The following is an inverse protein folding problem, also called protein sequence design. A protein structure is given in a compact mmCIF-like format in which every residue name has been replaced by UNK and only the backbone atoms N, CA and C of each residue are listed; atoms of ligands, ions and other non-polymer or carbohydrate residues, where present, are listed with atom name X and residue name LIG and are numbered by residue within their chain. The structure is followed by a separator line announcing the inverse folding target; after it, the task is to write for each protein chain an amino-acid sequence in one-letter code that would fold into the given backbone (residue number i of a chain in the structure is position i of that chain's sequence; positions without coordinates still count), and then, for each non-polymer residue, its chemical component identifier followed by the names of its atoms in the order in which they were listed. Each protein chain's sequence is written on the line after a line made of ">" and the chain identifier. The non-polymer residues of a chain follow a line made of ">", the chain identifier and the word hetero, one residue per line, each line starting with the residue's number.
data_IF_982337703362
#
_entry.id   IF_982337703362
#
_cell.length_a   1.000
_cell.length_b   1.000
_cell.length_c   1.000
_cell.angle_alpha   90.00
_cell.angle_beta   90.00
_cell.angle_gamma   90.00
#
_symmetry.space_group_name_H-M   'P 1'
#
loop_
_entity.id
_entity.type
_entity.pdbx_description
1 polymer ?
#
# COMPACT_ATOMS: atom_id res chain seq x y z
N UNK A 1 53.04 -60.64 14.69
CA UNK A 1 53.33 -60.80 13.08
C UNK A 1 51.87 -60.40 12.44
N UNK A 2 51.71 -59.71 11.68
CA UNK A 2 50.59 -59.03 10.96
C UNK A 2 49.91 -59.97 10.88
N UNK A 3 47.69 -59.46 11.01
CA UNK A 3 46.64 -60.48 10.80
C UNK A 3 45.59 -59.48 10.64
N UNK A 4 45.08 -58.95 9.61
CA UNK A 4 44.26 -58.35 9.35
C UNK A 4 42.93 -59.10 9.12
N UNK A 5 41.98 -58.29 9.90
CA UNK A 5 40.47 -58.90 9.40
C UNK A 5 39.53 -57.59 8.68
N UNK A 6 39.69 -57.92 7.74
CA UNK A 6 38.81 -56.97 7.09
C UNK A 6 37.57 -56.68 7.48
N UNK A 7 36.59 -56.16 8.21
CA UNK A 7 35.22 -56.42 8.10
C UNK A 7 34.30 -55.90 7.01
N UNK A 8 33.92 -56.61 6.47
CA UNK A 8 33.26 -56.29 5.07
C UNK A 8 32.28 -55.29 5.61
N UNK A 9 32.17 -54.31 4.82
CA UNK A 9 31.34 -53.34 5.05
C UNK A 9 30.03 -53.35 3.68
N UNK A 10 28.98 -53.26 4.38
CA UNK A 10 27.45 -53.80 3.25
C UNK A 10 27.71 -52.18 2.40
N UNK A 11 27.25 -52.94 1.22
CA UNK A 11 27.09 -51.84 -0.01
C UNK A 11 25.91 -51.24 0.72
N UNK A 12 26.17 -50.25 0.28
CA UNK A 12 24.63 -49.51 0.76
C UNK A 12 23.95 -49.46 -0.94
N UNK A 13 22.94 -50.11 -0.93
CA UNK A 13 21.99 -49.98 -2.23
C UNK A 13 21.52 -48.31 -2.27
N UNK A 14 21.56 -47.65 -3.55
CA UNK A 14 20.89 -46.33 -4.00
C UNK A 14 19.69 -46.47 -3.74
N UNK A 15 19.26 -45.47 -2.79
CA UNK A 15 17.36 -45.17 -2.44
C UNK A 15 16.94 -45.28 -3.90
N UNK A 16 15.71 -46.61 -3.91
CA UNK A 16 14.48 -46.64 -4.42
C UNK A 16 13.94 -45.58 -4.16
N UNK A 17 13.68 -44.69 -5.63
CA UNK A 17 12.74 -43.96 -5.61
C UNK A 17 11.29 -44.26 -4.70
N UNK A 18 10.73 -42.99 -3.89
CA UNK A 18 9.59 -43.52 -2.85
C UNK A 18 8.43 -42.71 -4.07
N UNK A 19 7.52 -43.81 -3.85
CA UNK A 19 6.48 -43.93 -4.95
C UNK A 19 5.45 -42.16 -4.76
N UNK A 20 5.77 -41.55 -5.86
CA UNK A 20 4.79 -39.88 -5.77
C UNK A 20 3.66 -39.87 -4.52
N UNK A 21 4.28 -38.59 -3.79
CA UNK A 21 3.30 -39.15 -2.32
C UNK A 21 1.17 -39.04 -2.79
N UNK A 22 0.64 -39.54 -2.39
CA UNK A 22 -0.99 -39.63 -2.57
C UNK A 22 -1.54 -37.99 -3.07
N UNK A 23 -1.59 -37.42 -4.35
CA UNK A 23 -2.28 -36.20 -4.57
C UNK A 23 -3.28 -35.43 -3.01
N UNK A 24 -2.77 -34.87 -2.77
CA UNK A 24 -3.86 -34.24 -1.38
C UNK A 24 -5.33 -33.62 -1.95
N UNK A 25 -6.13 -34.43 -1.52
CA UNK A 25 -7.36 -33.74 -1.83
C UNK A 25 -7.78 -32.40 -1.33
N UNK A 26 -8.08 -31.52 -2.36
CA UNK A 26 -8.30 -30.51 -2.48
C UNK A 26 -9.64 -30.21 -1.49
N UNK A 27 -9.21 -30.31 -0.14
CA UNK A 27 -10.31 -29.52 0.70
C UNK A 27 -10.66 -28.23 0.96
N UNK A 28 -11.45 -28.05 -0.26
CA UNK A 28 -12.17 -26.67 -0.51
C UNK A 28 -12.28 -25.95 0.99
N UNK A 29 -12.21 -24.68 0.38
CA UNK A 29 -12.49 -23.61 1.91
C UNK A 29 -13.98 -23.83 2.38
N UNK A 30 -14.21 -24.11 3.40
CA UNK A 30 -15.51 -24.18 4.08
C UNK A 30 -16.26 -22.83 3.94
N UNK A 31 -17.36 -22.50 3.39
CA UNK A 31 -18.09 -21.59 3.06
C UNK A 31 -18.40 -21.07 4.69
N UNK A 32 -18.01 -19.68 4.94
CA UNK A 32 -18.15 -19.05 6.05
C UNK A 32 -19.64 -19.19 7.23
N UNK A 33 -19.52 -19.53 8.15
CA UNK A 33 -20.38 -19.92 9.11
C UNK A 33 -21.54 -19.22 9.19
N UNK A 34 -22.77 -19.55 8.46
CA UNK A 34 -23.97 -18.70 8.88
C UNK A 34 -24.52 -19.26 9.93
N UNK A 35 -24.51 -18.19 10.78
CA UNK A 35 -25.36 -18.66 12.00
C UNK A 35 -26.91 -18.61 11.92
N UNK A 36 -27.07 -20.43 12.23
CA UNK A 36 -28.37 -20.73 11.88
C UNK A 36 -28.85 -20.66 13.51
N UNK A 37 -29.87 -19.71 13.65
CA UNK A 37 -30.28 -19.22 14.77
C UNK A 37 -30.98 -20.34 15.70
N UNK A 38 -31.91 -21.11 15.21
CA UNK A 38 -32.76 -21.98 14.94
C UNK A 38 -32.15 -23.54 13.88
N UNK A 39 -32.08 -24.76 14.71
CA UNK A 39 -31.69 -25.67 14.06
C UNK A 39 -33.43 -26.72 14.02
N UNK A 40 -33.41 -26.66 13.43
CA UNK A 40 -34.41 -27.63 12.85
C UNK A 40 -34.26 -29.34 13.84
N UNK A 41 -35.88 -29.90 14.69
CA UNK A 41 -35.91 -30.15 15.09
C UNK A 41 -35.39 -32.01 15.10
N UNK A 42 -35.41 -32.53 13.85
CA UNK A 42 -34.76 -33.63 13.06
C UNK A 42 -33.25 -33.49 13.28
N UNK A 43 -32.49 -32.17 13.70
CA UNK A 43 -30.97 -31.78 13.55
C UNK A 43 -30.87 -31.93 15.27
N UNK A 44 -32.10 -31.70 16.15
CA UNK A 44 -31.27 -31.34 17.60
C UNK A 44 -31.65 -33.20 18.02
N UNK A 45 -32.59 -33.48 17.65
CA UNK A 45 -32.98 -34.87 18.36
C UNK A 45 -31.83 -35.95 18.19
N UNK A 46 -31.04 -35.95 16.75
CA UNK A 46 -30.01 -36.10 16.42
C UNK A 46 -28.49 -35.39 16.54
N UNK A 47 -28.17 -34.52 18.01
CA UNK A 47 -27.39 -33.86 18.20
C UNK A 47 -26.40 -33.22 17.13
N UNK A 48 -26.89 -33.27 15.91
CA UNK A 48 -25.98 -33.19 14.56
C UNK A 48 -26.32 -31.53 14.41
N UNK A 49 -25.40 -30.91 13.82
CA UNK A 49 -25.38 -29.64 13.04
C UNK A 49 -26.24 -29.39 11.66
N UNK A 50 -27.30 -28.40 12.63
CA UNK A 50 -28.54 -27.74 11.43
C UNK A 50 -27.57 -27.25 10.19
N UNK A 51 -27.86 -27.21 8.86
CA UNK A 51 -27.70 -25.67 7.99
C UNK A 51 -28.83 -24.77 7.95
N UNK A 52 -29.83 -24.55 8.76
CA UNK A 52 -30.67 -23.82 8.44
C UNK A 52 -31.32 -23.80 6.93
N UNK A 53 -31.08 -23.93 6.49
CA UNK A 53 -31.62 -24.10 4.57
C UNK A 53 -32.83 -24.37 5.23
N UNK A 54 -34.36 -23.58 4.40
CA UNK A 54 -35.53 -23.95 4.42
C UNK A 54 -36.10 -24.62 2.97
N UNK A 55 -36.73 -25.65 3.02
CA UNK A 55 -37.52 -26.33 3.71
C UNK A 55 -37.18 -26.96 4.76
N UNK A 56 -35.59 -27.85 3.93
CA UNK A 56 -35.28 -29.35 4.82
C UNK A 56 -34.05 -28.59 4.20
N UNK A 57 -33.44 -28.99 5.92
CA UNK A 57 -31.82 -28.54 5.79
C UNK A 57 -31.20 -29.84 5.03
N UNK A 58 -29.76 -29.36 4.62
CA UNK A 58 -29.17 -30.18 4.13
C UNK A 58 -28.49 -31.53 4.75
N UNK A 59 -28.83 -31.55 5.92
CA UNK A 59 -28.40 -32.46 6.85
C UNK A 59 -29.38 -33.74 7.35
N UNK A 60 -30.64 -33.35 6.97
CA UNK A 60 -32.10 -34.09 6.95
C UNK A 60 -32.13 -34.35 5.72
N UNK A 61 -32.02 -34.10 4.50
CA UNK A 61 -31.96 -34.31 2.57
C UNK A 61 -30.92 -35.48 2.92
N UNK A 62 -29.37 -35.65 3.41
CA UNK A 62 -28.91 -36.40 2.78
C UNK A 62 -28.87 -37.91 3.75
N UNK A 63 -29.56 -37.70 4.90
CA UNK A 63 -30.27 -38.71 5.65
C UNK A 63 -31.59 -39.06 6.16
N UNK A 64 -32.45 -38.90 4.52
CA UNK A 64 -33.77 -39.33 4.65
C UNK A 64 -34.92 -39.20 5.42
N UNK A 65 -34.46 -37.89 6.49
CA UNK A 65 -35.11 -37.79 7.58
C UNK A 65 -36.21 -36.37 7.60
N UNK A 66 -37.22 -36.29 8.40
CA UNK A 66 -38.20 -35.03 8.51
C UNK A 66 -37.55 -34.09 9.11
N UNK A 67 -37.20 -33.13 8.69
CA UNK A 67 -36.98 -31.68 8.89
C UNK A 67 -38.06 -31.07 9.63
N UNK A 68 -38.98 -30.97 10.46
CA UNK A 68 -39.42 -30.14 11.02
C UNK A 68 -38.45 -29.10 11.69
N UNK A 69 -38.95 -27.96 11.14
CA UNK A 69 -38.34 -26.61 12.15
C UNK A 69 -40.20 -26.48 13.10
N UNK A 70 -39.91 -26.52 14.28
CA UNK A 70 -40.83 -25.07 14.81
C UNK A 70 -41.18 -23.96 14.06
N UNK A 71 -42.70 -23.52 13.80
CA UNK A 71 -42.51 -22.51 13.54
C UNK A 71 -42.28 -20.96 13.75
N UNK A 72 -41.84 -20.10 13.00
CA UNK A 72 -40.80 -19.11 13.14
C UNK A 72 -42.53 -18.21 14.21
N UNK A 73 -42.32 -17.35 15.28
CA UNK A 73 -43.07 -15.99 15.01
C UNK A 73 -43.65 -15.73 13.88
N UNK A 74 -44.67 -15.31 13.27
CA UNK A 74 -44.96 -14.36 12.18
C UNK A 74 -44.16 -13.09 12.83
N UNK A 75 -43.90 -12.58 13.82
CA UNK A 75 -43.35 -11.31 13.94
C UNK A 75 -41.72 -11.22 13.63
N UNK A 76 -41.56 -12.37 13.44
CA UNK A 76 -39.84 -12.93 12.77
C UNK A 76 -39.26 -12.67 11.68
N UNK A 77 -40.51 -13.58 10.74
CA UNK A 77 -41.10 -13.38 9.42
C UNK A 77 -40.95 -12.60 8.99
N UNK A 78 -42.22 -11.87 9.64
CA UNK A 78 -42.42 -10.40 8.90
C UNK A 78 -41.50 -9.11 9.10
N UNK A 79 -40.53 -9.27 10.31
CA UNK A 79 -39.36 -8.32 10.76
C UNK A 79 -38.43 -8.90 9.27
N UNK A 80 -37.71 -10.04 8.90
CA UNK A 80 -37.00 -10.53 8.13
C UNK A 80 -37.11 -10.20 6.51
N UNK A 81 -38.80 -9.94 6.56
CA UNK A 81 -40.06 -9.79 5.20
C UNK A 81 -39.27 -7.99 4.75
N UNK A 82 -39.88 -7.52 6.04
CA UNK A 82 -39.45 -5.71 6.37
C UNK A 82 -38.12 -5.50 5.91
N UNK A 83 -37.27 -5.92 6.61
CA UNK A 83 -36.00 -6.06 6.29
C UNK A 83 -35.32 -5.87 4.80
N UNK A 84 -35.66 -6.85 4.10
CA UNK A 84 -35.78 -7.50 2.87
C UNK A 84 -36.27 -6.07 2.04
N UNK A 85 -37.56 -5.78 2.21
CA UNK A 85 -38.18 -4.84 1.48
C UNK A 85 -37.39 -3.30 1.63
N UNK A 86 -36.98 -3.00 2.84
CA UNK A 86 -36.38 -1.90 3.03
C UNK A 86 -34.86 -1.96 2.24
N UNK A 87 -34.16 -3.01 2.17
CA UNK A 87 -33.02 -2.85 1.36
C UNK A 87 -33.42 -3.44 0.07
N UNK A 88 -34.23 -3.57 -0.52
CA UNK A 88 -34.85 -4.08 -2.03
C UNK A 88 -35.40 -2.58 -2.49
N UNK A 89 -36.04 -1.89 -1.31
CA UNK A 89 -36.49 -0.30 -1.84
C UNK A 89 -35.48 0.74 -2.18
N UNK A 90 -34.19 0.67 -1.37
CA UNK A 90 -33.27 1.57 -0.70
C UNK A 90 -32.28 1.11 -1.95
N UNK A 91 -32.09 -0.38 -2.69
CA UNK A 91 -31.71 0.05 -3.59
C UNK A 91 -32.63 0.65 -5.44
N UNK A 92 -33.96 0.45 -5.27
CA UNK A 92 -34.76 1.07 -6.48
C UNK A 92 -34.52 2.51 -6.39
N UNK A 93 -34.54 3.21 -5.13
CA UNK A 93 -34.22 4.07 -5.06
C UNK A 93 -32.96 5.04 -5.45
N UNK A 94 -31.57 4.14 -5.08
CA UNK A 94 -30.14 4.67 -5.93
C UNK A 94 -30.57 4.36 -7.15
N UNK A 95 -31.11 3.48 -7.88
CA UNK A 95 -31.19 3.23 -9.45
C UNK A 95 -31.70 4.41 -9.85
N UNK A 96 -32.77 4.54 -9.27
CA UNK A 96 -33.73 5.75 -10.02
C UNK A 96 -32.92 7.30 -9.90
N UNK A 97 -32.09 7.25 -8.49
CA UNK A 97 -31.22 8.20 -8.27
C UNK A 97 -30.01 8.30 -9.77
N UNK A 98 -29.59 7.03 -9.77
CA UNK A 98 -28.51 7.16 -11.00
C UNK A 98 -28.93 7.13 -12.81
N UNK A 99 -30.04 6.80 -12.95
CA UNK A 99 -30.86 6.99 -13.74
C UNK A 99 -31.46 8.31 -14.48
N UNK A 100 -31.55 9.73 -12.96
CA UNK A 100 -31.49 10.89 -13.39
C UNK A 100 -30.50 12.30 -13.30
N UNK A 101 -29.20 11.20 -13.23
CA UNK A 101 -27.80 12.12 -12.83
C UNK A 101 -26.85 11.62 -14.01
N UNK A 102 -27.23 10.62 -14.70
CA UNK A 102 -26.39 9.98 -15.59
C UNK A 102 -26.73 10.53 -17.21
N UNK A 103 -25.73 10.91 -17.95
CA UNK A 103 -26.29 11.17 -19.71
C UNK A 103 -27.23 9.63 -19.93
N UNK A 104 -27.71 10.46 -21.20
CA UNK A 104 -28.50 9.87 -22.01
C UNK A 104 -27.95 8.87 -22.86
N UNK A 105 -26.78 7.99 -22.80
CA UNK A 105 -25.80 6.76 -23.12
C UNK A 105 -25.73 5.87 -21.92
N UNK A 106 -25.40 6.60 -21.12
CA UNK A 106 -25.23 5.37 -19.42
C UNK A 106 -26.53 5.12 -18.93
N UNK A 107 -27.46 5.87 -18.80
CA UNK A 107 -28.87 6.03 -18.54
C UNK A 107 -29.59 4.83 -19.82
N UNK A 108 -29.27 4.98 -20.46
CA UNK A 108 -29.59 3.22 -21.83
C UNK A 108 -28.47 2.09 -21.62
N UNK A 109 -27.37 2.63 -21.53
CA UNK A 109 -26.82 1.06 -21.07
C UNK A 109 -27.36 0.29 -19.52
N UNK A 110 -27.53 0.72 -18.72
CA UNK A 110 -28.30 0.63 -17.17
C UNK A 110 -29.40 0.49 -17.83
N UNK A 111 -30.51 0.32 -18.19
CA UNK A 111 -31.76 -0.05 -18.49
C UNK A 111 -31.19 -1.31 -19.84
N UNK A 112 -30.37 -1.29 -20.20
CA UNK A 112 -30.03 -2.50 -21.32
C UNK A 112 -30.17 -4.00 -20.01
N UNK A 113 -28.85 -3.52 -19.85
CA UNK A 113 -28.36 -3.98 -18.36
C UNK A 113 -29.73 -5.07 -17.48
N UNK A 114 -30.80 -4.20 -17.43
CA UNK A 114 -31.97 -4.48 -16.54
C UNK A 114 -32.72 -5.06 -17.35
N UNK A 115 -33.17 -5.08 -18.56
CA UNK A 115 -33.75 -5.38 -19.92
C UNK A 115 -33.16 -7.41 -20.38
N UNK A 116 -31.93 -7.61 -19.97
CA UNK A 116 -31.08 -8.26 -19.77
C UNK A 116 -31.16 -9.52 -18.40
N UNK A 117 -32.27 -9.02 -17.92
CA UNK A 117 -32.59 -9.82 -16.54
C UNK A 117 -31.78 -9.73 -15.30
N UNK A 118 -30.81 -8.50 -15.24
CA UNK A 118 -29.76 -8.46 -14.23
C UNK A 118 -30.65 -7.85 -13.06
N UNK A 119 -30.75 -8.57 -11.64
CA UNK A 119 -30.84 -7.63 -10.56
C UNK A 119 -30.55 -6.45 -10.51
N UNK A 120 -31.00 -5.84 -9.62
CA UNK A 120 -31.16 -4.34 -9.57
C UNK A 120 -29.89 -4.02 -8.30
N UNK A 121 -29.45 -4.70 -7.96
CA UNK A 121 -28.05 -4.82 -7.17
C UNK A 121 -27.07 -5.37 -7.97
N UNK A 122 -26.75 -6.31 -8.86
CA UNK A 122 -25.93 -6.17 -9.46
C UNK A 122 -25.30 -5.42 -10.86
N UNK A 123 -26.68 -4.69 -11.30
CA UNK A 123 -26.42 -3.26 -12.08
C UNK A 123 -25.76 -2.22 -11.25
N UNK A 124 -26.30 -2.10 -10.03
CA UNK A 124 -25.58 -1.05 -9.03
C UNK A 124 -24.39 -1.12 -8.40
N UNK A 125 -23.66 -2.51 -8.51
CA UNK A 125 -22.64 -2.81 -8.37
C UNK A 125 -21.56 -2.38 -9.49
N UNK A 126 -21.97 -3.00 -10.85
CA UNK A 126 -21.56 -2.71 -12.13
C UNK A 126 -21.35 -1.36 -12.14
N UNK A 127 -22.07 -0.22 -12.23
CA UNK A 127 -22.54 1.45 -12.48
C UNK A 127 -21.48 1.66 -11.32
N UNK A 128 -21.31 1.19 -9.68
CA UNK A 128 -20.30 1.90 -8.59
C UNK A 128 -18.69 1.23 -9.10
N UNK A 129 -18.75 0.28 -9.42
CA UNK A 129 -17.34 -0.59 -9.72
C UNK A 129 -16.72 0.54 -11.08
N UNK A 130 -18.01 0.64 -12.33
CA UNK A 130 -17.53 1.50 -13.63
C UNK A 130 -17.21 2.98 -13.29
N UNK A 131 -17.96 3.71 -12.16
CA UNK A 131 -17.67 5.17 -11.86
C UNK A 131 -16.64 4.83 -10.51
N UNK A 132 -16.08 4.09 -9.83
CA UNK A 132 -14.52 4.17 -9.37
C UNK A 132 -13.60 3.90 -10.11
N UNK A 133 -14.07 3.06 -11.74
CA UNK A 133 -12.63 3.18 -12.53
C UNK A 133 -12.59 4.55 -13.67
N UNK A 134 -13.89 5.35 -13.76
CA UNK A 134 -13.75 6.60 -14.43
C UNK A 134 -13.08 7.64 -13.15
N UNK A 135 -13.49 7.52 -11.78
CA UNK A 135 -12.50 8.07 -10.69
C UNK A 135 -11.41 8.13 -10.65
N UNK A 136 -11.06 6.40 -10.84
CA UNK A 136 -9.54 6.28 -10.36
C UNK A 136 -8.74 6.84 -12.23
N UNK A 137 -9.69 7.28 -13.29
CA UNK A 137 -8.56 7.96 -14.18
C UNK A 137 -8.67 9.32 -14.09
N UNK A 138 -9.70 9.68 -13.04
CA UNK A 138 -9.27 11.04 -12.49
C UNK A 138 -8.29 11.51 -11.35
N UNK A 139 -7.25 12.13 -11.72
CA UNK A 139 -6.60 12.73 -10.41
C UNK A 139 -7.20 14.08 -9.61
N UNK A 140 -7.48 14.04 -8.66
CA UNK A 140 -8.40 15.26 -8.18
C UNK A 140 -6.95 15.90 -7.68
N UNK A 141 -7.51 17.24 -8.01
CA UNK A 141 -6.25 17.93 -7.94
C UNK A 141 -5.70 18.21 -6.60
N UNK A 142 -4.39 18.36 -6.56
CA UNK A 142 -3.25 18.26 -5.02
C UNK A 142 -3.61 17.81 -3.81
N UNK A 143 -3.99 16.41 -4.15
CA UNK A 143 -4.32 15.49 -2.76
C UNK A 143 -2.71 15.34 -1.82
N UNK A 144 -1.79 15.22 -2.32
CA UNK A 144 -0.45 15.34 -1.82
C UNK A 144 -0.36 16.49 -1.19
N UNK A 145 -0.61 18.07 -1.76
CA UNK A 145 -0.47 19.09 -1.66
C UNK A 145 -1.63 19.67 -0.15
N UNK A 146 -2.37 18.95 -0.11
CA UNK A 146 -3.64 19.28 0.74
C UNK A 146 -3.40 18.52 2.25
N UNK A 147 -2.83 17.08 2.04
CA UNK A 147 -2.08 16.66 3.03
C UNK A 147 -0.84 17.62 3.94
N UNK A 148 0.34 17.33 3.09
CA UNK A 148 1.63 18.40 3.39
C UNK A 148 1.13 19.55 3.93
N UNK A 149 0.43 20.43 3.44
CA UNK A 149 0.09 21.75 3.45
C UNK A 149 -0.89 22.06 4.77
N UNK A 150 -1.48 21.02 5.05
CA UNK A 150 -2.38 20.50 6.43
C UNK A 150 -1.32 20.43 7.59
N UNK A 151 -0.45 19.62 7.12
CA UNK A 151 0.92 18.91 8.17
C UNK A 151 2.33 20.68 8.82
N UNK A 152 2.12 21.21 7.51
CA UNK A 152 2.93 22.86 7.88
C UNK A 152 2.08 23.12 8.85
N UNK A 153 0.33 23.54 8.52
CA UNK A 153 -0.13 24.04 9.48
C UNK A 153 -0.71 23.16 10.73
N UNK A 154 -0.47 22.45 10.64
CA UNK A 154 -0.72 21.73 12.36
C UNK A 154 0.79 21.28 12.76
N UNK A 155 1.70 21.36 12.38
CA UNK A 155 3.33 21.03 12.90
C UNK A 155 3.36 19.77 13.02
N UNK A 156 3.12 18.61 12.39
CA UNK A 156 3.55 17.44 12.11
C UNK A 156 4.25 16.62 10.86
N UNK A 157 5.03 15.68 11.19
CA UNK A 157 5.42 14.89 9.58
C UNK A 157 4.33 13.86 8.78
N UNK A 158 4.37 13.61 8.06
CA UNK A 158 3.80 12.36 7.34
C UNK A 158 4.66 11.48 6.64
N UNK A 159 4.21 10.55 6.63
CA UNK A 159 5.17 9.15 6.37
C UNK A 159 5.01 8.88 4.56
N UNK A 160 6.10 8.63 4.13
CA UNK A 160 6.43 8.02 2.54
C UNK A 160 7.57 7.05 2.81
N UNK A 161 7.68 6.12 1.39
CA UNK A 161 8.60 4.72 1.19
C UNK A 161 9.45 4.63 0.20
N UNK A 162 10.49 3.91 0.00
CA UNK A 162 11.71 3.13 -0.45
C UNK A 162 11.86 1.84 -0.66
N UNK A 163 12.44 0.99 -1.70
CA UNK A 163 12.71 -0.99 -1.81
C UNK A 163 13.73 -1.27 -2.08
N UNK A 164 13.71 -2.49 -1.64
CA UNK A 164 14.42 -3.66 -2.36
C UNK A 164 13.91 -5.17 -2.76
N UNK A 165 14.51 -5.78 -4.37
CA UNK A 165 14.77 -7.11 -4.71
C UNK A 165 15.59 -7.86 -4.90
N UNK A 166 16.44 -8.86 -4.99
CA UNK A 166 17.48 -10.11 -5.05
C UNK A 166 17.90 -9.77 -6.52
N UNK A 167 19.16 -10.00 -6.50
CA UNK A 167 20.53 -10.44 -6.94
C UNK A 167 21.13 -11.11 -5.95
N UNK A 168 21.57 -12.54 -6.16
CA UNK A 168 22.63 -12.91 -5.15
C UNK A 168 23.40 -13.07 -5.14
N UNK A 169 24.62 -13.12 -4.21
CA UNK A 169 25.96 -14.06 -4.33
C UNK A 169 26.07 -14.29 -2.61
N UNK A 170 26.82 -15.31 -2.40
CA UNK A 170 27.16 -16.39 -0.93
C UNK A 170 27.71 -15.20 0.14
N UNK A 171 27.42 -14.51 0.55
CA UNK A 171 27.66 -14.40 2.38
C UNK A 171 26.40 -13.60 3.23
N UNK A 172 27.04 -13.72 4.14
CA UNK A 172 25.79 -13.79 5.96
C UNK A 172 25.73 -12.43 6.18
N UNK A 173 25.24 -11.38 5.96
CA UNK A 173 25.12 -10.11 6.04
C UNK A 173 24.26 -8.72 5.05
N UNK A 174 23.57 -7.84 5.98
CA UNK A 174 22.95 -6.78 5.27
C UNK A 174 22.08 -6.86 4.97
N UNK A 175 20.59 -6.22 4.33
CA UNK A 175 20.42 -5.22 5.11
C UNK A 175 18.77 -5.13 4.53
N UNK A 176 18.12 -3.78 4.95
CA UNK A 176 16.60 -3.67 4.66
C UNK A 176 15.11 -2.50 4.56
N UNK A 177 14.50 -2.88 3.56
CA UNK A 177 13.58 -1.81 3.33
C UNK A 177 11.81 -2.29 3.08
N UNK A 178 11.05 -0.62 3.78
CA UNK A 178 9.30 -1.08 2.99
C UNK A 178 9.33 -0.06 1.56
N UNK A 179 8.59 0.06 0.93
CA UNK A 179 8.25 0.70 -0.01
C UNK A 179 6.50 -0.20 0.22
N UNK A 180 5.47 -0.07 -0.48
CA UNK A 180 4.13 -0.80 -0.66
C UNK A 180 4.23 -1.28 -1.95
N UNK A 181 5.31 -2.26 -2.17
CA UNK A 181 5.17 -3.57 -3.53
C UNK A 181 3.88 -4.02 -3.87
N UNK A 182 3.58 -4.50 -3.32
CA UNK A 182 2.21 -5.48 -3.11
C UNK A 182 0.90 -4.94 -2.46
N UNK A 183 -0.27 -5.81 -2.15
CA UNK A 183 -1.24 -5.46 -1.65
C UNK A 183 -1.36 -6.08 -0.46
N UNK A 184 -0.31 -6.72 0.07
CA UNK A 184 -0.51 -6.70 1.73
C UNK A 184 0.21 -5.65 2.16
N UNK A 185 1.07 -4.52 2.01
CA UNK A 185 1.91 -3.61 2.25
C UNK A 185 0.46 -2.63 2.09
N UNK A 186 -0.19 -2.40 0.83
CA UNK A 186 -1.16 -1.38 0.98
C UNK A 186 -2.40 -1.57 1.96
N UNK A 187 -2.45 -2.62 1.66
CA UNK A 187 -4.00 -3.23 3.30
C UNK A 187 -3.08 -2.83 4.45
N UNK A 188 -1.84 -3.23 4.92
CA UNK A 188 -1.35 -2.78 6.06
C UNK A 188 -1.33 -1.41 6.24
N UNK A 189 -0.94 -0.70 5.20
CA UNK A 189 -0.74 0.70 5.61
C UNK A 189 -1.86 1.67 5.19
N UNK A 190 -2.71 0.97 4.77
CA UNK A 190 -4.17 2.03 4.94
C UNK A 190 -5.20 1.65 6.01
N UNK A 191 -4.51 0.44 6.61
CA UNK A 191 -5.36 -0.28 7.62
C UNK A 191 -4.84 1.13 9.09
N UNK A 192 -3.36 1.38 9.28
CA UNK A 192 -2.76 1.66 10.23
C UNK A 192 -3.01 2.89 9.91
N UNK A 193 -3.22 3.80 8.97
CA UNK A 193 -3.81 5.34 9.17
C UNK A 193 -5.40 5.57 8.88
N UNK A 194 -5.91 4.81 8.89
CA UNK A 194 -7.48 4.57 9.19
C UNK A 194 -7.77 4.20 10.55
N UNK A 195 -6.77 3.63 11.44
CA UNK A 195 -6.78 3.13 13.00
C UNK A 195 -6.37 4.23 13.45
N UNK A 196 -5.53 4.88 13.05
CA UNK A 196 -5.23 5.95 13.81
C UNK A 196 -5.43 7.43 13.46
N UNK A 197 -6.44 7.48 12.35
CA UNK A 197 -7.10 8.56 11.79
C UNK A 197 -5.58 9.44 11.11
N UNK A 198 -5.05 9.10 10.54
CA UNK A 198 -3.94 9.88 9.96
C UNK A 198 -3.71 9.78 8.63
N UNK A 199 -3.48 10.99 8.20
CA UNK A 199 -3.23 11.28 6.53
C UNK A 199 -1.79 10.25 6.12
N UNK A 200 -1.63 9.81 5.31
CA UNK A 200 -0.49 9.39 4.68
C UNK A 200 -0.15 9.11 3.57
N UNK A 201 1.20 9.50 2.91
CA UNK A 201 1.48 9.23 1.68
C UNK A 201 2.07 7.88 1.23
N UNK A 202 1.20 7.45 0.42
CA UNK A 202 1.59 5.85 -0.24
C UNK A 202 2.76 6.55 -1.38
N UNK A 203 3.56 5.73 -1.57
CA UNK A 203 5.18 5.42 -2.56
C UNK A 203 4.69 4.46 -3.71
N UNK A 204 5.07 4.77 -4.65
CA UNK A 204 5.47 3.02 -5.65
C UNK A 204 6.93 3.98 -5.94
N UNK A 205 7.53 2.76 -6.69
CA UNK A 205 8.83 3.25 -7.30
C UNK A 205 9.08 2.83 -8.92
N UNK A 206 9.65 3.52 -9.78
CA UNK A 206 10.41 3.64 -11.34
C UNK A 206 10.49 1.65 -11.23
N UNK A 207 10.68 0.94 -10.41
CA UNK A 207 10.84 -0.31 -10.27
C UNK A 207 9.94 -1.69 -10.05
N UNK A 208 9.13 -0.98 -9.29
CA UNK A 208 7.91 -1.44 -8.59
C UNK A 208 6.91 -1.79 -10.29
N UNK A 209 6.85 -0.54 -10.92
CA UNK A 209 5.95 -0.15 -11.42
C UNK A 209 6.72 -0.87 -12.77
N UNK A 210 7.67 -1.25 -13.07
CA UNK A 210 8.47 -2.33 -14.61
C UNK A 210 8.11 -3.07 -14.25
N UNK A 211 7.67 -4.01 -12.54
CA UNK A 211 7.34 -5.61 -12.07
C UNK A 211 6.17 -5.33 -12.37
N UNK A 212 5.48 -4.52 -12.15
CA UNK A 212 3.87 -4.62 -11.51
C UNK A 212 2.86 -3.33 -11.85
N UNK A 213 2.94 -2.43 -13.43
CA UNK A 213 2.43 -1.64 -14.03
C UNK A 213 0.89 -1.37 -13.01
N UNK A 214 -0.10 -2.33 -12.55
CA UNK A 214 -1.00 -2.60 -12.46
C UNK A 214 -1.37 -2.43 -10.98
N UNK A 215 0.03 -2.08 -9.92
CA UNK A 215 0.23 -1.75 -8.67
C UNK A 215 -0.42 -0.41 -8.30
N UNK A 216 -0.25 0.51 -9.34
CA UNK A 216 -0.14 1.94 -9.42
C UNK A 216 -1.71 2.16 -8.94
N UNK A 217 -2.36 0.85 -9.82
CA UNK A 217 -4.27 1.26 -9.86
C UNK A 217 -4.55 0.72 -8.65
N UNK A 218 -3.93 -0.81 -7.83
CA UNK A 218 -4.37 -0.81 -6.83
C UNK A 218 -4.11 -0.07 -5.35
N UNK A 219 -2.96 0.71 -5.79
CA UNK A 219 -2.79 1.47 -4.58
C UNK A 219 -3.84 2.45 -4.92
N UNK A 220 -4.06 3.69 -5.99
CA UNK A 220 -5.21 4.50 -6.50
C UNK A 220 -6.36 3.86 -5.15
N UNK A 221 -7.06 2.52 -6.14
CA UNK A 221 -7.82 1.96 -5.64
C UNK A 221 -8.25 1.99 -3.84
N UNK A 222 -6.96 1.96 -3.33
CA UNK A 222 -6.75 1.63 -1.58
C UNK A 222 -6.95 3.22 -1.11
N UNK A 223 -6.41 4.05 -1.94
CA UNK A 223 -6.63 5.19 -1.20
C UNK A 223 -8.18 6.17 -2.11
N UNK A 224 -9.00 5.75 -3.08
CA UNK A 224 -9.99 5.99 -3.26
C UNK A 224 -11.12 5.51 -1.98
N UNK A 225 -10.91 4.21 -1.43
CA UNK A 225 -11.36 4.06 -0.84
C UNK A 225 -11.16 3.92 0.39
N UNK A 226 -10.19 4.64 1.22
CA UNK A 226 -9.69 4.60 3.02
C UNK A 226 -10.99 5.98 3.10
N UNK A 227 -11.34 6.15 4.32
CA UNK A 227 -11.83 6.98 5.52
C UNK A 227 -10.92 7.70 5.93
N UNK A 228 -9.58 8.05 5.73
CA UNK A 228 -8.96 9.48 5.70
C UNK A 228 -8.21 9.82 4.70
N UNK A 229 -7.58 10.81 4.32
CA UNK A 229 -6.25 11.42 3.71
C UNK A 229 -5.57 10.59 3.42
N UNK A 230 -5.06 9.88 2.35
CA UNK A 230 -4.14 9.81 1.40
C UNK A 230 -4.09 10.10 -0.09
N UNK A 231 -2.90 9.96 -0.55
CA UNK A 231 -2.51 10.01 -1.84
C UNK A 231 -1.04 9.50 -2.29
N UNK A 232 -1.24 9.30 -3.66
CA UNK A 232 -0.01 8.39 -4.22
C UNK A 232 0.97 9.27 -4.89
N UNK A 233 2.02 8.76 -4.44
CA UNK A 233 3.68 9.52 -5.04
C UNK A 233 4.22 8.40 -5.65
N UNK A 234 5.07 9.10 -6.86
CA UNK A 234 6.44 7.83 -7.92
C UNK A 234 7.39 8.91 -7.45
N UNK A 235 8.10 8.30 -6.49
CA UNK A 235 9.28 8.36 -6.01
C UNK A 235 11.19 8.58 -6.73
N UNK A 236 11.72 8.80 -6.46
CA UNK A 236 13.23 8.77 -7.44
C UNK A 236 12.58 8.54 -8.54
N UNK A 237 12.07 9.24 -9.43
CA UNK A 237 12.25 9.20 -11.02
C UNK A 237 12.77 9.32 -11.54
N UNK A 238 13.83 8.80 -12.49
CA UNK A 238 15.09 9.00 -12.64
C UNK A 238 15.10 9.30 -14.34
N UNK A 239 14.24 8.49 -15.23
CA UNK A 239 13.89 8.42 -16.51
C UNK A 239 13.07 9.44 -17.16
N UNK A 240 13.72 10.66 -17.61
CA UNK A 240 12.37 11.01 -18.66
C UNK A 240 11.18 11.05 -19.23
N UNK A 241 11.88 9.90 -19.95
CA UNK A 241 10.47 9.30 -20.98
C UNK A 241 9.41 8.62 -19.63
N UNK A 242 10.12 7.84 -18.90
CA UNK A 242 9.30 7.09 -17.70
C UNK A 242 8.10 7.91 -17.47
N UNK A 243 8.69 9.25 -16.31
CA UNK A 243 8.06 10.33 -15.99
C UNK A 243 6.75 11.25 -17.08
N UNK A 244 7.46 10.82 -18.36
CA UNK A 244 6.05 11.33 -19.02
C UNK A 244 5.10 10.51 -19.71
N UNK A 245 5.33 8.92 -19.50
CA UNK A 245 4.52 7.88 -19.34
C UNK A 245 3.36 7.96 -18.31
N UNK A 246 4.15 7.96 -17.22
CA UNK A 246 3.70 7.89 -16.02
C UNK A 246 2.25 9.10 -15.56
N UNK A 247 3.09 10.14 -16.26
CA UNK A 247 2.15 11.47 -15.81
C UNK A 247 1.02 11.26 -16.94
N UNK A 248 1.23 10.62 -18.28
CA UNK A 248 0.73 10.65 -18.93
C UNK A 248 -0.76 9.42 -19.01
N UNK A 249 -0.64 8.22 -18.09
CA UNK A 249 -1.25 7.38 -18.09
C UNK A 249 -1.22 6.38 -16.78
N UNK A 250 -0.92 6.77 -15.53
CA UNK A 250 -0.83 6.48 -14.21
C UNK A 250 -1.09 7.02 -13.53
N UNK A 251 -2.18 6.80 -12.37
CA UNK A 251 -2.79 7.42 -11.18
C UNK A 251 -2.14 7.96 -9.98
N UNK A 252 -0.91 9.11 -10.30
CA UNK A 252 -0.66 9.46 -9.21
C UNK A 252 -0.89 10.95 -8.73
N UNK A 253 -1.18 11.21 -7.45
CA UNK A 253 -1.23 12.16 -6.92
C UNK A 253 -0.28 13.51 -7.12
N UNK A 254 1.34 12.98 -6.77
CA UNK A 254 2.86 13.79 -7.18
C UNK A 254 3.87 12.48 -7.59
N UNK A 255 4.63 13.66 -7.77
CA UNK A 255 5.95 12.59 -8.32
C UNK A 255 7.85 13.50 -8.34
N UNK A 256 8.70 12.39 -7.76
CA UNK A 256 9.70 12.99 -7.09
C UNK A 256 10.88 12.71 -8.50
N UNK A 257 10.69 13.92 -9.31
CA UNK A 257 12.14 13.85 -10.64
C UNK A 257 13.18 14.26 -10.39
N UNK A 258 13.58 13.13 -9.77
CA UNK A 258 15.38 13.05 -9.42
C UNK A 258 15.91 13.18 -10.62
N UNK A 259 16.39 14.26 -11.05
CA UNK A 259 17.61 14.87 -11.82
C UNK A 259 18.62 14.97 -11.43
N UNK A 260 19.18 14.60 -10.01
CA UNK A 260 20.49 14.38 -9.14
C UNK A 260 21.65 14.10 -10.12
N UNK A 261 21.79 13.13 -10.68
CA UNK A 261 22.67 12.55 -11.36
C UNK A 261 23.42 13.04 -12.61
N UNK A 262 22.52 14.39 -13.08
CA UNK A 262 22.76 15.25 -13.98
C UNK A 262 23.64 16.63 -13.31
N UNK A 263 24.27 17.31 -13.99
CA UNK A 263 25.14 18.79 -13.45
C UNK A 263 24.09 19.59 -12.88
N UNK A 264 24.42 21.00 -12.11
CA UNK A 264 23.05 21.16 -11.70
C UNK A 264 22.40 22.20 -12.66
N UNK A 265 22.78 22.67 -13.91
CA UNK A 265 21.88 23.55 -15.13
C UNK A 265 21.05 22.17 -15.60
N UNK A 266 21.31 21.06 -16.26
CA UNK A 266 20.84 20.18 -16.36
C UNK A 266 19.63 19.64 -15.85
N UNK A 267 19.94 19.66 -14.44
CA UNK A 267 19.23 18.92 -13.43
C UNK A 267 17.97 19.80 -13.53
N UNK A 268 18.22 21.30 -13.28
CA UNK A 268 17.33 22.34 -13.20
C UNK A 268 16.47 22.71 -14.63
N UNK A 269 16.77 22.28 -15.41
CA UNK A 269 16.36 22.72 -17.00
C UNK A 269 15.36 21.19 -16.89
N UNK A 270 15.55 20.03 -16.77
CA UNK A 270 14.74 18.85 -16.93
C UNK A 270 13.58 19.06 -16.08
N UNK A 271 13.80 19.41 -14.41
CA UNK A 271 12.97 19.88 -13.25
C UNK A 271 12.12 20.86 -13.78
N UNK A 272 12.69 21.55 -14.29
CA UNK A 272 11.23 22.78 -14.52
C UNK A 272 10.63 22.34 -15.83
N UNK A 273 10.82 21.64 -16.54
CA UNK A 273 10.22 21.12 -17.70
C UNK A 273 9.19 19.79 -17.86
N UNK A 274 9.79 19.00 -16.56
CA UNK A 274 8.67 18.09 -16.31
C UNK A 274 7.48 18.54 -14.99
N UNK A 275 7.64 19.31 -14.02
CA UNK A 275 7.28 20.23 -13.31
C UNK A 275 6.01 20.42 -13.99
N UNK A 276 5.71 21.21 -14.99
CA UNK A 276 5.30 22.11 -15.83
C UNK A 276 4.69 21.03 -16.60
N UNK A 277 5.10 19.68 -16.94
CA UNK A 277 3.93 18.50 -17.64
C UNK A 277 3.51 18.45 -16.36
N UNK A 278 3.92 17.77 -15.19
CA UNK A 278 3.01 17.49 -13.90
C UNK A 278 1.78 18.35 -13.68
N UNK A 279 2.02 20.04 -13.79
CA UNK A 279 1.71 20.70 -13.54
C UNK A 279 -0.08 20.96 -14.63
N UNK A 280 0.51 20.21 -15.84
CA UNK A 280 -0.79 20.52 -16.84
C UNK A 280 -1.44 19.39 -16.73
N UNK A 281 -0.99 18.48 -15.52
CA UNK A 281 -1.90 16.70 -15.00
C UNK A 281 -2.54 17.50 -13.70
N UNK A 282 -2.36 18.27 -12.73
CA UNK A 282 -2.86 18.74 -11.30
C UNK A 282 -1.95 17.57 -10.63
N UNK A 283 -0.69 17.18 -10.98
CA UNK A 283 -0.02 16.18 -10.33
C UNK A 283 1.16 17.19 -9.91
N UNK A 284 1.42 17.40 -8.40
CA UNK A 284 2.77 17.94 -7.57
C UNK A 284 4.13 17.08 -7.77
N UNK A 285 4.81 18.34 -8.05
CA UNK A 285 6.35 18.06 -8.41
C UNK A 285 7.33 18.02 -7.00
N UNK A 286 8.09 17.10 -6.73
CA UNK A 286 9.18 16.81 -5.72
C UNK A 286 10.29 16.73 -6.70
N UNK A 287 11.91 17.55 -5.94
CA UNK A 287 13.21 17.31 -6.56
C UNK A 287 14.07 17.35 -5.64
N UNK A 288 15.15 16.43 -5.72
CA UNK A 288 16.27 16.43 -5.06
C UNK A 288 16.84 17.62 -5.69
N UNK A 289 17.88 18.26 -4.40
CA UNK A 289 18.17 19.55 -4.55
C UNK A 289 20.10 19.27 -3.76
N UNK A 290 21.21 19.31 -4.40
CA UNK A 290 22.23 18.60 -3.81
C UNK A 290 22.68 17.47 -4.77
N UNK A 291 23.27 16.74 -3.74
CA UNK A 291 23.20 15.09 -4.02
C UNK A 291 23.04 14.57 -2.86
N UNK A 292 22.02 13.14 -2.23
CA UNK A 292 21.95 12.33 -1.76
C UNK A 292 23.21 11.25 -2.17
N UNK A 293 24.34 10.88 -1.02
CA UNK A 293 24.95 10.29 -1.60
C UNK A 293 24.56 8.27 -1.17
N UNK A 294 25.12 7.08 -1.69
CA UNK A 294 24.44 5.95 -1.20
C UNK A 294 23.60 5.02 -2.76
N UNK A 295 22.71 4.67 -2.01
CA UNK A 295 21.51 3.97 -2.44
C UNK A 295 20.94 2.59 -1.94
N UNK A 296 19.88 2.78 -2.78
CA UNK A 296 18.41 1.88 -2.45
C UNK A 296 18.22 1.72 -3.96
N UNK A 297 17.19 0.04 -3.93
CA UNK A 297 16.59 -0.62 -4.88
C UNK A 297 15.90 0.53 -5.09
N UNK A 298 15.15 0.77 -6.89
CA UNK A 298 14.72 1.75 -7.69
C UNK A 298 15.68 3.21 -7.63
N UNK A 299 16.77 3.62 -6.51
CA UNK A 299 17.62 4.58 -6.77
C UNK A 299 18.73 3.88 -7.14
N UNK A 300 19.36 4.57 -8.04
CA UNK A 300 21.13 4.18 -8.74
C UNK A 300 22.19 4.90 -7.28
N UNK A 301 22.60 3.38 -7.02
CA UNK A 301 23.90 3.99 -6.54
C UNK A 301 24.95 5.44 -6.54
N UNK A 302 24.83 6.34 -5.96
CA UNK A 302 25.80 7.11 -6.40
C UNK A 302 27.13 6.79 -6.94
N UNK A 303 27.89 5.80 -6.37
CA UNK A 303 29.44 5.29 -6.46
C UNK A 303 30.28 6.24 -5.89
N UNK A 304 31.53 6.30 -7.01
CA UNK A 304 32.39 7.35 -6.91
C UNK A 304 32.14 9.03 -6.51
N UNK A 305 30.54 9.14 -6.85
CA UNK A 305 30.39 10.33 -6.44
C UNK A 305 30.32 11.29 -5.49
N UNK A 306 31.33 12.63 -5.21
CA UNK A 306 30.67 13.12 -4.35
C UNK A 306 29.24 13.41 -3.61
N UNK A 307 29.24 13.61 -2.24
CA UNK A 307 27.92 14.41 -1.71
C UNK A 307 27.90 15.61 -1.51
N UNK A 308 26.88 16.08 -2.27
CA UNK A 308 26.69 17.96 -2.51
C UNK A 308 25.61 18.67 -1.54
N UNK A 309 26.20 18.80 -0.42
CA UNK A 309 25.17 19.47 0.67
C UNK A 309 24.56 20.58 -0.06
N UNK A 310 22.99 20.78 0.29
CA UNK A 310 22.16 21.27 -0.61
C UNK A 310 22.58 23.39 -0.23
N UNK A 311 23.11 24.23 -1.23
CA UNK A 311 23.28 25.61 -0.59
C UNK A 311 22.07 26.14 -1.13
N UNK A 312 22.52 27.44 -0.82
CA UNK A 312 21.23 28.98 -0.64
C UNK A 312 21.04 28.95 -1.95
N UNK A 313 21.74 28.95 -2.96
CA UNK A 313 21.43 29.34 -4.66
C UNK A 313 20.63 28.13 -5.12
N UNK A 314 20.83 26.89 -5.05
CA UNK A 314 20.33 25.73 -5.34
C UNK A 314 18.83 25.77 -4.92
N UNK A 315 18.11 26.10 -3.69
CA UNK A 315 16.66 26.16 -2.89
C UNK A 315 16.68 27.66 -3.85
N UNK A 316 16.92 28.38 -4.14
CA UNK A 316 16.38 29.44 -5.15
C UNK A 316 15.93 29.02 -6.06
N UNK A 317 16.78 28.23 -6.96
CA UNK A 317 16.45 27.86 -8.58
C UNK A 317 14.88 26.74 -8.52
N UNK A 318 15.70 25.95 -7.57
CA UNK A 318 14.47 24.93 -7.73
C UNK A 318 13.23 25.39 -7.39
N UNK A 319 13.25 26.40 -6.35
CA UNK A 319 11.74 27.25 -6.11
C UNK A 319 11.61 28.42 -7.84
N UNK A 320 12.15 28.63 -8.53
CA UNK A 320 12.10 29.07 -9.84
C UNK A 320 11.72 27.91 -10.38
N UNK A 321 11.58 26.44 -10.61
CA UNK A 321 11.90 25.67 -11.38
C UNK A 321 10.48 25.32 -10.96
N UNK A 322 9.89 25.68 -9.82
CA UNK A 322 8.22 26.02 -9.77
C UNK A 322 8.07 24.68 -9.09
N UNK A 323 8.69 23.69 -8.30
CA UNK A 323 8.90 22.31 -7.69
C UNK A 323 7.79 22.70 -6.50
N UNK A 324 6.97 22.03 -6.17
CA UNK A 324 6.26 21.89 -4.93
C UNK A 324 6.39 21.32 -3.72
N UNK A 325 7.90 20.73 -3.44
CA UNK A 325 7.73 19.74 -2.19
C UNK A 325 9.64 19.89 -2.63
N UNK A 326 10.44 19.73 -1.48
CA UNK A 326 11.80 19.85 -1.46
C UNK A 326 12.61 19.00 -0.89
N UNK A 327 13.22 17.98 -1.71
CA UNK A 327 13.99 17.39 -1.10
C UNK A 327 15.85 17.73 -0.48
N UNK A 328 16.26 18.31 0.43
CA UNK A 328 17.60 18.60 0.22
C UNK A 328 18.26 17.28 1.22
N UNK A 329 19.72 17.63 0.37
CA UNK A 329 20.94 16.84 1.11
C UNK A 329 21.50 17.64 2.00
N UNK A 330 21.53 17.20 3.42
CA UNK A 330 21.66 17.40 4.63
C UNK A 330 22.66 17.22 5.52
N UNK A 331 23.76 15.71 5.04
CA UNK A 331 24.20 14.74 5.75
C UNK A 331 23.20 13.63 6.25
N UNK A 332 22.27 13.41 5.75
CA UNK A 332 21.32 12.13 5.30
C UNK A 332 22.21 11.62 3.77
N UNK A 333 22.06 9.99 3.61
CA UNK A 333 22.31 9.41 2.98
C UNK A 333 21.30 8.38 2.59
N UNK A 334 21.28 7.92 1.17
CA UNK A 334 20.32 6.84 0.75
C UNK A 334 21.29 5.36 1.13
N UNK A 335 20.77 4.11 1.74
CA UNK A 335 20.81 2.87 2.76
C UNK A 335 21.48 3.39 4.43
N UNK A 336 22.35 2.54 4.29
CA UNK A 336 22.63 2.67 5.69
C UNK A 336 23.48 3.25 6.02
N UNK A 337 23.52 3.93 7.51
CA UNK A 337 24.70 5.09 7.72
C UNK A 337 25.96 4.32 9.10
N UNK A 338 26.04 2.73 8.84
CA UNK A 338 27.17 2.21 9.62
C UNK A 338 26.92 2.42 10.79
N UNK A 339 28.70 2.54 12.01
CA UNK A 339 28.56 2.88 13.01
C UNK A 339 28.35 3.73 13.58
N UNK A 340 28.31 4.86 13.09
CA UNK A 340 28.31 6.08 13.48
C UNK A 340 26.75 6.19 13.67
N UNK A 341 25.77 6.19 12.51
CA UNK A 341 24.42 6.51 12.62
C UNK A 341 24.68 7.86 11.98
N UNK A 342 23.35 8.35 11.47
CA UNK A 342 23.14 9.86 11.08
C UNK A 342 23.54 10.90 11.50
N UNK A 343 24.98 11.74 10.99
CA UNK A 343 25.35 12.98 11.37
C UNK A 343 24.66 14.12 10.43
N UNK A 344 23.53 14.49 11.09
CA UNK A 344 22.48 15.63 10.25
C UNK A 344 22.88 17.09 10.41
N UNK A 345 23.08 17.88 9.41
CA UNK A 345 22.81 19.56 9.71
C UNK A 345 21.89 19.97 9.80
N UNK A 346 21.20 19.67 10.98
CA UNK A 346 19.72 20.39 11.11
C UNK A 346 19.97 21.60 11.45
N UNK A 347 20.74 22.79 11.74
CA UNK A 347 21.17 24.30 11.37
C UNK A 347 21.04 23.97 10.27
N UNK A 348 21.64 23.80 8.95
CA UNK A 348 21.21 23.93 7.52
C UNK A 348 20.19 23.52 7.35
N UNK A 349 19.14 22.34 7.51
CA UNK A 349 17.44 21.99 7.47
C UNK A 349 16.85 22.64 8.09
N UNK A 350 17.17 23.78 8.96
CA UNK A 350 16.91 24.89 9.35
C UNK A 350 16.44 25.81 9.11
N UNK A 351 17.82 25.79 8.32
CA UNK A 351 17.61 27.43 7.30
C UNK A 351 17.18 27.61 5.79
N UNK A 352 17.53 26.25 5.23
CA UNK A 352 16.53 25.67 4.11
C UNK A 352 14.76 26.00 4.14
N UNK A 353 14.62 25.57 4.75
CA UNK A 353 12.50 25.73 5.21
C UNK A 353 12.63 27.29 5.43
N UNK A 354 13.51 28.28 6.47
CA UNK A 354 13.30 29.77 6.43
C UNK A 354 13.26 30.39 4.98
N UNK A 355 13.91 29.72 4.03
CA UNK A 355 14.14 30.38 2.63
C UNK A 355 13.19 30.02 1.67
N UNK A 356 12.59 28.67 2.36
CA UNK A 356 11.57 27.93 1.25
C UNK A 356 10.31 29.30 1.63
N UNK A 357 10.02 29.30 3.07
CA UNK A 357 9.31 30.51 3.40
C UNK A 357 7.93 29.95 2.69
N UNK A 358 7.36 28.72 2.80
CA UNK A 358 6.29 28.00 2.18
C UNK A 358 5.74 28.05 0.58
N UNK A 359 6.74 28.11 0.06
CA UNK A 359 6.57 28.51 -1.47
C UNK A 359 6.57 27.31 -2.00
N UNK A 360 7.31 26.20 -1.30
CA UNK A 360 7.36 24.45 -1.17
C UNK A 360 7.18 24.03 0.11
N UNK A 361 7.11 23.04 0.09
CA UNK A 361 7.67 22.30 1.19
C UNK A 361 8.45 21.36 1.37
N UNK A 362 9.50 21.02 2.89
CA UNK A 362 10.30 19.86 2.72
C UNK A 362 10.24 18.75 3.18
N UNK A 363 11.15 18.23 2.40
CA UNK A 363 10.90 16.54 2.77
C UNK A 363 12.35 15.91 3.29
N UNK A 364 12.51 14.64 3.57
CA UNK A 364 13.01 14.62 3.97
C UNK A 364 13.80 12.63 3.53
N UNK A 365 14.62 12.52 3.07
CA UNK A 365 14.96 11.76 2.10
C UNK A 365 16.34 10.53 3.24
N UNK A 366 16.21 9.50 3.10
CA UNK A 366 17.42 8.76 3.34
C UNK A 366 17.29 8.65 5.25
N UNK A 367 15.80 7.89 5.73
CA UNK A 367 15.91 8.32 6.88
C UNK A 367 15.97 6.63 7.76
N UNK A 368 16.51 5.66 7.28
CA UNK A 368 16.83 4.35 7.32
C UNK A 368 17.42 3.91 8.35
N UNK A 369 18.79 5.12 9.46
CA UNK A 369 18.85 4.30 10.91
C UNK A 369 18.75 5.23 11.87
N UNK A 370 17.26 6.32 11.73
CA UNK A 370 16.85 7.12 12.46
C UNK A 370 15.84 7.03 13.51
N UNK A 371 16.07 7.60 14.50
CA UNK A 371 15.64 7.46 15.94
C UNK A 371 14.72 7.86 15.85
N UNK A 372 14.02 7.78 16.61
CA UNK A 372 12.38 8.55 17.08
C UNK A 372 12.64 10.08 17.63
N UNK A 373 13.47 10.48 18.38
CA UNK A 373 14.31 11.60 18.75
C UNK A 373 15.12 12.29 17.22
N UNK A 374 15.68 11.79 16.39
CA UNK A 374 16.36 12.63 15.41
C UNK A 374 15.19 12.45 14.69
N UNK A 375 14.09 12.01 14.05
CA UNK A 375 12.82 11.99 13.48
C UNK A 375 11.88 13.60 14.38
N UNK A 376 11.77 13.45 15.41
CA UNK A 376 11.17 14.96 15.64
C UNK A 376 12.12 15.56 15.64
N UNK A 377 13.42 15.52 15.84
CA UNK A 377 14.23 16.56 15.42
C UNK A 377 14.25 17.31 14.23
N UNK A 378 13.80 16.70 13.07
CA UNK A 378 14.20 17.10 11.74
C UNK A 378 12.30 17.77 11.60
N UNK A 379 11.19 16.83 12.04
CA UNK A 379 10.62 17.44 12.23
C UNK A 379 10.48 18.77 12.82
N UNK A 380 10.85 19.33 13.68
CA UNK A 380 11.34 20.63 14.37
C UNK A 380 12.26 21.30 13.44
N UNK A 381 13.02 21.33 12.85
CA UNK A 381 13.97 21.85 11.49
C UNK A 381 13.08 22.49 10.53
N UNK A 382 11.86 21.48 10.19
CA UNK A 382 10.92 21.91 9.29
C UNK A 382 10.29 20.79 8.44
N UNK A 383 10.79 19.31 8.40
CA UNK A 383 10.86 18.54 7.35
C UNK A 383 9.27 18.35 8.07
N UNK A 384 8.59 17.89 6.81
CA UNK A 384 6.87 17.47 6.47
C UNK A 384 7.17 16.33 6.01
N UNK A 385 7.42 15.73 5.08
CA UNK A 385 7.39 14.62 4.30
C UNK A 385 8.53 13.60 4.29
N UNK A 386 8.41 12.72 5.10
CA UNK A 386 9.12 11.80 6.02
C UNK A 386 9.42 10.59 4.92
N UNK A 387 10.58 10.29 4.12
CA UNK A 387 10.80 9.04 3.48
C UNK A 387 11.19 8.12 4.29
N UNK A 388 10.58 7.02 4.94
CA UNK A 388 10.78 5.93 5.79
C UNK A 388 11.00 5.17 4.87
N UNK A 389 11.71 3.93 5.24
CA UNK A 389 11.91 2.90 4.63
C UNK A 389 12.28 1.85 5.42
N UNK A 390 13.58 1.88 5.98
CA UNK A 390 13.94 0.08 6.43
C UNK A 390 13.34 0.30 7.82
N UNK A 391 12.89 1.13 8.56
CA UNK A 391 12.54 1.36 9.85
C UNK A 391 10.86 0.76 9.94
N UNK A 392 10.28 0.37 8.90
CA UNK A 392 9.31 -0.35 8.66
C UNK A 392 9.64 -1.60 8.47
N UNK A 393 9.84 -2.32 7.57
CA UNK A 393 9.59 -3.64 6.74
C UNK A 393 10.84 -4.64 7.75
N UNK A 394 12.31 -4.20 8.83
CA UNK A 394 12.51 -5.07 9.23
C UNK A 394 11.82 -6.07 9.68
N UNK A 395 10.58 -5.11 10.49
CA UNK A 395 9.85 -6.71 11.28
C UNK A 395 9.23 -7.63 10.55
N UNK A 396 8.52 -6.78 9.24
CA UNK A 396 7.99 -7.96 7.95
C UNK A 396 8.90 -9.20 7.85
N UNK A 397 10.11 -8.34 6.95
CA UNK A 397 11.11 -9.03 6.65
C UNK A 397 11.40 -9.99 7.46
N UNK A 398 11.95 -10.03 8.54
CA UNK A 398 12.52 -10.82 9.72
C UNK A 398 11.29 -11.79 10.00
N UNK A 399 10.44 -11.26 10.26
CA UNK A 399 8.88 -12.38 10.51
C UNK A 399 8.74 -13.21 9.12
N UNK A 400 9.03 -12.32 8.16
CA UNK A 400 8.57 -13.10 6.31
C UNK A 400 9.60 -15.04 6.69
N UNK A 401 10.64 -14.39 7.29
CA UNK A 401 12.17 -15.12 7.60
C UNK A 401 12.04 -16.45 8.44
N UNK A 402 11.74 -15.50 9.41
CA UNK A 402 11.52 -16.69 10.67
C UNK A 402 10.25 -17.60 10.79
N UNK A 403 9.63 -17.26 9.86
CA UNK A 403 8.52 -17.91 10.28
C UNK A 403 8.43 -18.27 8.43
N UNK A 404 9.40 -19.01 7.94
CA UNK A 404 9.08 -19.63 6.47
C UNK A 404 8.80 -20.75 6.53
N UNK A 405 8.53 -21.45 7.55
CA UNK A 405 7.98 -23.18 8.15
C UNK A 405 6.91 -22.76 7.71
N UNK A 406 6.02 -21.83 8.34
CA UNK A 406 4.31 -21.30 8.58
C UNK A 406 3.95 -21.32 6.67
N UNK A 407 2.63 -21.99 6.87
CA UNK A 407 1.67 -21.84 5.95
C UNK A 407 1.80 -19.87 4.96
N UNK A 408 1.78 -20.43 3.96
CA UNK A 408 2.45 -19.14 3.32
C UNK A 408 1.09 -17.68 3.36
N UNK A 409 -0.40 -18.26 3.54
CA UNK A 409 -1.33 -17.53 3.88
C UNK A 409 -1.25 -17.10 5.37
N UNK A 410 -0.89 -17.87 6.41
CA UNK A 410 -0.63 -17.22 8.08
C UNK A 410 0.38 -16.13 8.07
N UNK A 411 1.11 -16.63 7.71
CA UNK A 411 2.65 -15.93 7.71
C UNK A 411 2.24 -14.51 6.76
N UNK A 412 1.48 -14.21 5.70
CA UNK A 412 1.48 -13.22 5.43
C UNK A 412 0.23 -12.54 6.06
N UNK A 413 -1.07 -12.83 6.90
CA UNK A 413 -1.75 -12.14 7.59
C UNK A 413 -1.05 -12.02 8.96
N UNK A 414 -0.34 -12.79 9.45
CA UNK A 414 0.62 -12.17 10.87
C UNK A 414 1.35 -11.01 10.30
N UNK A 415 2.22 -11.13 9.04
CA UNK A 415 2.57 -9.97 8.71
C UNK A 415 2.25 -8.54 8.68
N UNK A 416 0.81 -8.46 7.87
CA UNK A 416 -0.25 -7.32 7.73
C UNK A 416 -0.10 -6.89 9.12
N UNK A 417 -0.66 -7.68 10.25
CA UNK A 417 -1.21 -7.50 11.36
C UNK A 417 0.59 -6.44 11.88
N UNK A 418 1.70 -7.61 11.96
CA UNK A 418 2.77 -6.80 12.41
C UNK A 418 3.47 -5.51 11.61
N UNK A 419 3.34 -5.40 10.60
CA UNK A 419 3.63 -4.20 9.57
C UNK A 419 2.25 -2.90 9.93
N UNK A 420 1.26 -3.22 10.33
CA UNK A 420 0.49 -2.47 10.45
C UNK A 420 0.50 -1.74 11.91
N UNK A 421 0.92 -2.42 13.04
CA UNK A 421 1.44 -1.88 14.02
C UNK A 421 2.62 -0.77 13.77
N UNK A 422 3.60 -1.53 13.22
CA UNK A 422 4.75 -0.52 13.22
C UNK A 422 4.77 0.89 12.45
N UNK A 423 4.14 0.76 11.18
CA UNK A 423 3.36 2.14 10.90
C UNK A 423 2.56 2.88 11.73
N UNK A 424 1.79 2.27 12.85
CA UNK A 424 1.06 3.16 13.69
C UNK A 424 2.21 3.79 14.86
N UNK A 425 3.49 2.55 15.08
CA UNK A 425 4.32 3.60 15.77
C UNK A 425 4.84 4.62 15.29
N UNK A 426 5.52 4.63 13.87
CA UNK A 426 5.83 5.49 13.27
C UNK A 426 5.14 7.11 13.06
N UNK A 427 3.43 7.44 12.94
CA UNK A 427 2.44 7.42 12.92
C UNK A 427 2.20 7.99 14.34
N UNK A 428 2.50 7.61 15.63
CA UNK A 428 2.72 8.29 16.68
C UNK A 428 3.68 8.97 16.99
N UNK A 429 5.31 8.97 16.33
CA UNK A 429 6.68 9.74 16.37
C UNK A 429 6.18 11.10 15.87
N UNK A 430 5.81 10.66 14.25
CA UNK A 430 6.04 11.89 13.43
C UNK A 430 4.60 12.85 13.64
N UNK A 431 3.82 12.30 14.98
CA UNK A 431 2.24 13.46 15.45
C UNK A 431 1.34 13.25 14.41
N UNK A 432 1.27 12.86 13.42
CA UNK A 432 0.03 12.87 12.24
C UNK A 432 -1.35 11.90 12.52
N UNK A 433 -1.23 11.15 14.04
CA UNK A 433 -2.21 10.19 14.52
C UNK A 433 -3.35 11.30 15.10
N UNK A 434 -4.56 10.86 14.66
CA UNK A 434 -5.61 12.29 14.69
C UNK A 434 -5.60 13.35 14.19
N UNK A 435 -5.05 13.39 12.77
CA UNK A 435 -4.40 14.65 11.92
C UNK A 435 -5.78 14.20 10.62
N UNK A 436 -6.32 13.48 10.35
CA UNK A 436 -7.58 13.05 9.27
C UNK A 436 -8.30 13.79 9.01
#
# INVERSE_FOLDING_TARGET
>A
MAGSSQGRQRTLLPAAELPPAPIPRVILPRNPRVGVSTACEGCRKRKIRCSGNRPRCKGCIRAGSDCSYAPMSKDHELRQRYEQLQTETTEYQRLVGLLRSRDHKEANVILNMLRQNTSVHEVLRQVEHGDMLCDLSLVSEARTLNILGNAVKGNYGVLAAIWFAFRGITDASLLTMILSYNIEHLTAIAKAAEAKRSPLILLLFPSSLRQLPTLAWAASAAIKSATVPLSLHLDHAQDVSQIEDVVRTLPFDSIMVDMSHYDHEENLAKTAALTKLCHERGIAVEAESGRINGGEDGIADTGDLEALFTSPEEVEDFLKAGIDILAPSVGNIHGDYGPKGPELDLVRLSAIEKQICGRAIMALHGTNDFTAEIMQDCIKAGAVKLNVNKLLLEVWHVHLKDNAQKPLMQRVDEGIDILQAEVERWIDICGSAGKA
#
